data_IF_196968851445
#
_entry.id   IF_196968851445
#
_cell.length_a   1.000
_cell.length_b   1.000
_cell.length_c   1.000
_cell.angle_alpha   90.00
_cell.angle_beta   90.00
_cell.angle_gamma   90.00
#
_symmetry.space_group_name_H-M   'P 1'
#
loop_
_entity.id
_entity.type
_entity.pdbx_description
1 polymer ?
#
# COMPACT_ATOMS: atom_id res chain seq x y z
N UNK A 1 -1.99 1.85 -5.95
CA UNK A 1 -3.50 1.95 -6.06
C UNK A 1 -4.07 0.59 -5.85
N UNK A 2 -5.76 0.42 -4.94
CA UNK A 2 -6.90 -0.26 -5.03
C UNK A 2 -8.09 0.20 -4.38
N UNK A 3 -8.81 -0.52 -5.86
CA UNK A 3 -10.34 0.04 -5.58
C UNK A 3 -11.31 -0.08 -4.58
N UNK A 4 -12.11 0.29 -4.07
CA UNK A 4 -13.14 0.08 -3.26
C UNK A 4 -13.62 -1.64 -3.16
N UNK A 5 -14.16 -1.77 -4.15
CA UNK A 5 -14.40 -3.42 -4.43
C UNK A 5 -12.97 -4.41 -3.63
N UNK A 6 -11.74 -4.37 -3.75
CA UNK A 6 -11.12 -5.24 -3.48
C UNK A 6 -10.86 -5.07 -2.37
N UNK A 7 -11.08 -3.72 -1.27
CA UNK A 7 -11.25 -3.99 -0.22
C UNK A 7 -12.57 -4.93 0.51
N UNK A 8 -13.43 -4.80 -0.08
CA UNK A 8 -14.31 -5.41 0.20
C UNK A 8 -14.43 -6.82 -0.03
N UNK A 9 -13.84 -7.50 -1.24
CA UNK A 9 -12.95 -8.41 -1.25
C UNK A 9 -12.19 -9.23 0.05
N UNK A 10 -11.15 -8.41 0.07
CA UNK A 10 -10.11 -9.12 1.71
C UNK A 10 -10.91 -8.67 2.65
N UNK A 11 -12.09 -7.95 3.23
CA UNK A 11 -12.77 -7.32 3.72
C UNK A 11 -13.88 -9.05 4.49
N UNK A 12 -14.40 -9.77 3.63
CA UNK A 12 -15.06 -10.64 3.19
C UNK A 12 -14.24 -12.12 3.75
N UNK A 13 -13.23 -12.37 3.18
CA UNK A 13 -12.32 -12.89 4.04
C UNK A 13 -11.79 -12.85 5.38
N UNK A 14 -11.75 -11.40 5.78
CA UNK A 14 -10.95 -11.64 6.98
C UNK A 14 -11.90 -11.36 7.90
N UNK A 15 -13.46 -10.99 7.52
CA UNK A 15 -14.38 -11.40 8.33
C UNK A 15 -14.62 -12.30 9.02
N UNK A 16 -13.92 -13.95 8.24
CA UNK A 16 -13.85 -15.03 8.77
C UNK A 16 -12.95 -15.44 9.88
N UNK A 17 -11.95 -14.06 9.59
CA UNK A 17 -11.04 -14.66 11.12
C UNK A 17 -11.53 -14.43 12.74
N UNK A 18 -10.81 -15.61 13.67
CA UNK A 18 -11.24 -15.58 14.83
C UNK A 18 -11.94 -13.92 15.99
N UNK A 19 -10.58 -13.22 15.18
CA UNK A 19 -10.07 -11.87 16.29
C UNK A 19 -11.61 -10.88 15.84
N UNK A 20 -12.13 -11.49 14.73
CA UNK A 20 -13.52 -10.39 13.96
C UNK A 20 -14.90 -11.02 14.89
N UNK A 21 -14.73 -12.26 14.55
CA UNK A 21 -15.59 -13.31 15.46
C UNK A 21 -16.15 -12.91 15.72
N UNK A 22 -15.67 -13.14 17.32
CA UNK A 22 -15.57 -12.75 18.63
C UNK A 22 -15.82 -11.56 19.15
N UNK A 23 -15.93 -10.69 18.26
CA UNK A 23 -16.36 -9.56 18.95
C UNK A 23 -17.34 -8.86 18.22
N UNK A 24 -17.99 -9.91 17.37
CA UNK A 24 -19.03 -9.51 16.50
C UNK A 24 -19.03 -8.30 15.71
N UNK A 25 -18.36 -7.99 14.61
CA UNK A 25 -17.76 -6.75 14.20
C UNK A 25 -18.27 -7.23 13.23
N UNK A 26 -19.20 -5.98 12.83
CA UNK A 26 -19.72 -5.97 11.34
C UNK A 26 -18.69 -5.47 9.94
N UNK A 27 -19.09 -6.49 9.08
CA UNK A 27 -18.11 -6.17 8.07
C UNK A 27 -17.92 -4.91 7.21
N UNK A 28 -18.61 -3.67 7.82
CA UNK A 28 -18.14 -2.20 7.48
C UNK A 28 -17.16 -1.70 8.29
N UNK A 29 -17.07 -2.20 9.37
CA UNK A 29 -15.77 -2.15 10.56
C UNK A 29 -14.80 -2.53 10.26
N UNK A 30 -14.77 -3.99 9.29
CA UNK A 30 -13.80 -4.49 8.81
C UNK A 30 -13.13 -3.45 7.63
N UNK A 31 -14.33 -3.02 6.72
CA UNK A 31 -13.81 -2.55 5.77
C UNK A 31 -12.59 -0.88 6.22
N UNK A 32 -13.83 -0.40 7.28
CA UNK A 32 -13.24 0.56 7.85
C UNK A 32 -12.02 0.31 8.36
N UNK A 33 -11.63 -0.87 8.99
CA UNK A 33 -10.00 -1.33 9.82
C UNK A 33 -8.96 -1.48 8.17
N UNK A 34 -9.43 -2.14 7.51
CA UNK A 34 -8.47 -2.64 6.48
C UNK A 34 -8.30 -0.85 5.42
N UNK A 35 -9.08 -0.03 4.93
CA UNK A 35 -9.20 0.99 4.82
C UNK A 35 -7.93 1.81 5.70
N UNK A 36 -7.87 1.92 7.05
CA UNK A 36 -6.70 2.31 7.74
C UNK A 36 -5.08 1.91 7.73
N UNK A 37 -5.68 0.38 7.32
CA UNK A 37 -4.11 0.10 7.77
C UNK A 37 -3.50 -0.03 6.12
N UNK A 38 -4.35 0.19 4.95
CA UNK A 38 -4.18 0.63 3.05
C UNK A 38 -3.37 2.02 3.63
N UNK A 39 -3.74 3.35 4.41
CA UNK A 39 -3.54 4.59 4.26
C UNK A 39 -2.45 4.59 5.10
N UNK A 40 -1.67 3.58 5.59
CA UNK A 40 -0.57 3.80 6.75
C UNK A 40 0.14 2.97 5.86
N UNK A 41 0.39 2.46 4.63
CA UNK A 41 1.18 1.56 4.27
C UNK A 41 1.52 2.50 2.71
N UNK A 42 0.29 3.96 2.81
CA UNK A 42 1.13 4.87 1.62
C UNK A 42 -0.15 4.11 0.34
N UNK A 43 -0.77 2.47 0.85
CA UNK A 43 -1.67 2.80 -0.62
C UNK A 43 -3.04 3.60 -0.42
N UNK A 44 -3.57 3.96 -2.06
CA UNK A 44 -4.42 5.24 -2.02
C UNK A 44 -5.81 4.03 -2.61
N UNK A 45 -6.65 4.39 -1.37
CA UNK A 45 -7.85 3.52 -2.16
C UNK A 45 -8.81 4.77 -3.15
N UNK A 46 -9.40 3.86 -4.17
CA UNK A 46 -9.98 4.52 -5.09
C UNK A 46 -11.73 3.76 -5.17
N UNK A 47 -12.44 5.06 -6.05
CA UNK A 47 -13.82 4.07 -6.40
C UNK A 47 -14.11 3.52 -7.45
N UNK A 48 -13.71 4.11 -8.14
CA UNK A 48 -13.33 3.44 -9.68
C UNK A 48 -11.78 3.40 -10.31
N UNK A 49 -11.30 2.04 -10.61
CA UNK A 49 -10.12 2.11 -10.86
C UNK A 49 -9.83 1.90 -12.42
N UNK A 50 -9.53 2.87 -13.66
CA UNK A 50 -9.88 2.44 -14.87
C UNK A 50 -8.46 1.98 -15.05
N UNK A 51 -8.10 0.99 -16.42
CA UNK A 51 -7.35 0.46 -16.41
C UNK A 51 -6.16 1.11 -17.35
N UNK A 52 -6.73 2.25 -17.71
CA UNK A 52 -5.74 3.38 -18.30
C UNK A 52 -4.78 4.22 -17.37
N UNK A 53 -5.11 4.15 -16.24
CA UNK A 53 -4.81 5.58 -15.07
C UNK A 53 -4.00 4.32 -14.57
N UNK A 54 -4.47 3.30 -14.15
CA UNK A 54 -3.56 2.21 -13.45
C UNK A 54 -2.22 1.74 -14.10
N UNK A 55 -2.50 1.81 -15.83
CA UNK A 55 -1.08 2.00 -15.92
C UNK A 55 -0.50 2.84 -15.82
N UNK A 56 -1.14 3.76 -16.18
CA UNK A 56 0.38 5.12 -15.98
C UNK A 56 0.63 5.26 -14.46
N UNK A 57 -0.17 5.01 -13.95
CA UNK A 57 0.55 5.05 -12.06
C UNK A 57 1.33 3.61 -11.72
N UNK A 58 1.61 2.42 -12.90
CA UNK A 58 2.72 1.81 -13.04
C UNK A 58 4.22 1.81 -12.94
N UNK A 59 3.86 2.58 -14.68
CA UNK A 59 5.01 3.27 -15.02
C UNK A 59 5.78 4.18 -14.36
N UNK A 60 4.86 5.30 -13.66
CA UNK A 60 5.55 6.45 -12.74
C UNK A 60 5.97 5.88 -11.51
N UNK A 61 5.35 4.64 -11.15
CA UNK A 61 5.92 4.05 -10.09
C UNK A 61 7.29 3.42 -10.19
N UNK A 62 7.50 3.08 -11.42
CA UNK A 62 9.04 2.36 -11.97
C UNK A 62 9.83 3.58 -12.06
N UNK A 63 9.83 4.44 -12.81
CA UNK A 63 10.48 5.39 -12.73
C UNK A 63 11.31 6.15 -11.80
N UNK A 64 10.13 5.81 -10.75
CA UNK A 64 10.29 7.02 -8.78
C UNK A 64 11.69 5.48 -8.36
N UNK A 65 10.85 4.19 -8.33
CA UNK A 65 11.79 3.22 -8.17
C UNK A 65 12.50 3.35 -8.38
N UNK A 66 13.08 4.05 -9.73
CA UNK A 66 14.28 3.27 -10.26
C UNK A 66 15.21 4.86 -9.36
N UNK A 67 14.89 5.84 -9.66
CA UNK A 67 15.59 7.07 -8.94
C UNK A 67 15.63 6.85 -7.62
N UNK A 68 14.99 5.95 -6.64
CA UNK A 68 15.35 6.02 -5.16
C UNK A 68 16.39 5.15 -4.92
N UNK A 69 16.17 3.81 -5.85
CA UNK A 69 17.32 3.22 -5.96
C UNK A 69 18.94 3.70 -6.11
N UNK A 70 19.04 4.81 -7.35
CA UNK A 70 19.73 5.31 -7.48
C UNK A 70 20.54 6.67 -6.49
N UNK A 71 19.36 7.00 -6.05
CA UNK A 71 19.64 8.34 -4.40
C UNK A 71 20.00 7.44 -3.32
N UNK A 72 19.51 6.40 -3.53
CA UNK A 72 19.73 5.32 -2.06
C UNK A 72 21.64 4.86 -2.21
N UNK A 73 21.39 4.58 -3.32
CA UNK A 73 23.31 4.13 -3.81
C UNK A 73 23.98 5.02 -4.00
N UNK A 74 23.48 6.52 -3.93
CA UNK A 74 24.25 7.84 -4.37
C UNK A 74 25.17 7.72 -1.93
N UNK A 75 23.83 8.13 -1.28
CA UNK A 75 23.46 7.94 -0.23
C UNK A 75 24.26 7.26 0.51
N UNK A 76 24.20 5.58 0.10
CA UNK A 76 25.07 4.95 0.87
C UNK A 76 26.57 4.83 0.81
N UNK A 77 26.92 5.60 -0.83
CA UNK A 77 28.45 5.47 -0.97
C UNK A 77 29.03 6.37 -0.27
N UNK A 78 28.04 8.25 -0.02
CA UNK A 78 28.42 9.19 0.73
C UNK A 78 28.65 8.54 2.30
N UNK A 79 27.88 7.94 2.84
CA UNK A 79 27.85 7.45 4.02
C UNK A 79 29.40 6.23 3.90
N UNK A 80 29.57 5.40 3.53
CA UNK A 80 31.02 5.02 3.50
C UNK A 80 32.25 5.95 3.77
N UNK A 81 32.28 7.31 2.52
CA UNK A 81 33.31 8.09 2.62
C UNK A 81 34.09 8.79 4.26
N UNK A 82 31.96 9.20 4.96
CA UNK A 82 32.52 9.85 5.73
C UNK A 82 32.78 8.38 7.26
N UNK A 83 33.06 7.81 6.89
CA UNK A 83 34.36 6.62 8.12
C UNK A 83 35.42 6.32 7.56
N UNK A 84 35.89 7.36 7.15
CA UNK A 84 37.29 6.81 6.76
C UNK A 84 38.25 8.18 7.48
N UNK A 85 37.61 9.15 8.19
CA UNK A 85 38.17 10.22 8.68
C UNK A 85 38.65 10.30 10.42
#
# INVERSE_FOLDING_TARGET
>A
MVSVRAVYEIAQVKALDECFKMRNVSLENVVKSIVGSARSLGIKIVNDLSPEEYRLFLEQREEKLKADVILAAAAAAEALSGKKK
#
